data_IF_110854351462
#
_entry.id   IF_110854351462
#
_cell.length_a   1.000
_cell.length_b   1.000
_cell.length_c   1.000
_cell.angle_alpha   90.00
_cell.angle_beta   90.00
_cell.angle_gamma   90.00
#
_symmetry.space_group_name_H-M   'P 1'
#
loop_
_entity.id
_entity.type
_entity.pdbx_description
1 polymer ?
#
# COMPACT_ATOMS: atom_id res chain seq x y z
N UNK A 1 1.77 -7.37 -15.63
CA UNK A 1 2.44 -8.02 -14.52
C UNK A 1 3.62 -7.26 -14.17
N UNK A 2 4.36 -6.43 -14.69
CA UNK A 2 5.25 -5.42 -14.19
C UNK A 2 4.54 -4.28 -13.58
N UNK A 3 3.64 -3.58 -14.15
CA UNK A 3 2.83 -2.61 -13.33
C UNK A 3 2.42 -2.90 -11.51
N UNK A 4 2.54 -4.28 -11.45
CA UNK A 4 2.37 -4.62 -10.30
C UNK A 4 3.27 -5.22 -9.27
N UNK A 5 4.21 -4.98 -9.89
CA UNK A 5 5.68 -4.96 -9.35
C UNK A 5 6.12 -3.31 -8.96
N UNK A 6 6.04 -2.71 -10.37
CA UNK A 6 6.00 -1.12 -10.03
C UNK A 6 4.86 -0.12 -8.46
N UNK A 7 3.73 -1.17 -8.75
CA UNK A 7 2.68 -0.59 -7.60
C UNK A 7 3.42 -0.58 -6.56
N UNK A 8 3.95 -2.06 -6.20
CA UNK A 8 3.95 -2.71 -5.05
C UNK A 8 5.84 -1.78 -4.46
N UNK A 9 6.96 -1.82 -5.31
CA UNK A 9 7.91 -0.72 -5.30
C UNK A 9 7.29 0.74 -4.86
N UNK A 10 6.29 1.13 -5.50
CA UNK A 10 5.60 2.65 -5.13
C UNK A 10 4.96 2.44 -3.93
N UNK A 11 4.21 1.41 -3.53
CA UNK A 11 3.47 1.69 -2.01
C UNK A 11 4.50 1.14 -0.70
N UNK A 12 5.54 0.92 -1.17
CA UNK A 12 6.68 0.56 -0.15
C UNK A 12 7.63 1.78 0.01
N UNK A 13 7.43 2.14 -0.71
CA UNK A 13 8.17 3.44 -0.88
C UNK A 13 7.44 5.00 0.19
N UNK A 14 5.95 4.75 0.43
CA UNK A 14 5.36 5.59 0.75
C UNK A 14 5.34 5.99 1.91
N UNK A 15 5.88 5.09 3.22
CA UNK A 15 6.36 5.61 4.71
C UNK A 15 7.61 6.04 4.45
N UNK A 16 8.72 5.97 3.78
CA UNK A 16 9.55 6.30 3.31
C UNK A 16 9.72 8.20 3.06
N UNK A 17 8.68 8.28 1.80
CA UNK A 17 8.74 9.45 1.72
C UNK A 17 7.58 10.17 2.64
N UNK A 18 6.67 9.67 3.31
CA UNK A 18 5.85 9.96 4.89
C UNK A 18 7.52 10.58 5.67
N UNK A 19 8.39 9.81 5.99
CA UNK A 19 9.13 10.21 7.27
C UNK A 19 9.75 11.25 6.72
N UNK A 20 10.10 11.42 5.02
CA UNK A 20 10.99 12.64 5.03
C UNK A 20 10.53 13.93 4.76
N UNK A 21 9.03 14.41 4.59
CA UNK A 21 8.35 14.90 4.63
C UNK A 21 7.80 15.25 6.19
N UNK A 22 8.07 14.61 7.17
CA UNK A 22 7.89 15.15 8.83
C UNK A 22 6.80 14.63 8.96
N UNK A 23 6.41 13.94 8.16
CA UNK A 23 4.69 12.86 8.74
C UNK A 23 4.94 12.03 10.06
N UNK A 24 5.59 11.90 11.22
CA UNK A 24 6.02 10.96 12.25
C UNK A 24 4.78 10.86 12.80
N UNK A 25 4.04 11.34 13.04
CA UNK A 25 2.52 11.32 13.73
C UNK A 25 1.60 10.01 12.78
N UNK A 26 1.79 10.36 11.42
CA UNK A 26 0.98 9.62 10.75
C UNK A 26 1.28 8.29 10.31
N UNK A 27 2.27 7.65 10.90
CA UNK A 27 3.33 6.55 10.85
C UNK A 27 1.91 5.68 10.17
N UNK A 28 0.79 5.25 10.89
CA UNK A 28 0.04 4.32 10.83
C UNK A 28 -0.74 4.41 9.74
N UNK A 29 -1.24 5.01 8.99
CA UNK A 29 -1.93 5.36 7.68
C UNK A 29 -1.08 5.34 6.34
N UNK A 30 0.53 5.59 6.37
CA UNK A 30 1.82 5.44 5.47
C UNK A 30 2.28 3.86 5.47
N UNK A 31 2.54 3.20 7.22
CA UNK A 31 2.91 2.03 7.08
C UNK A 31 1.61 0.98 6.65
N UNK A 32 0.05 1.13 6.63
CA UNK A 32 -0.41 0.51 5.95
C UNK A 32 -0.69 0.46 4.27
N UNK A 33 0.21 1.72 3.41
CA UNK A 33 0.13 1.69 2.16
C UNK A 33 1.19 1.09 1.97
N UNK A 34 2.62 0.67 3.09
CA UNK A 34 3.65 0.52 3.25
C UNK A 34 3.71 -1.18 2.90
N UNK A 35 2.89 -1.79 3.90
CA UNK A 35 2.58 -2.98 4.05
C UNK A 35 1.46 -3.51 2.79
N UNK A 36 0.98 -2.77 2.24
CA UNK A 36 0.01 -3.13 0.50
C UNK A 36 0.75 -3.50 -0.49
N UNK A 37 2.24 -2.45 -0.43
CA UNK A 37 3.17 -3.15 -1.24
C UNK A 37 3.78 -4.27 -1.33
N UNK A 38 3.91 -4.78 -0.29
CA UNK A 38 4.27 -6.15 0.39
C UNK A 38 3.18 -7.28 -0.58
N UNK A 39 1.88 -7.05 -0.35
CA UNK A 39 1.14 -7.87 -0.87
C UNK A 39 1.23 -8.05 -2.88
N UNK A 40 1.38 -7.15 -3.00
CA UNK A 40 1.18 -7.01 -4.23
C UNK A 40 2.31 -7.34 -5.13
N UNK A 41 3.97 -6.97 -4.41
CA UNK A 41 5.08 -8.13 -4.84
C UNK A 41 5.27 -9.74 -4.23
N UNK A 42 4.43 -10.15 -3.54
CA UNK A 42 3.97 -11.40 -3.25
C UNK A 42 3.15 -12.25 -4.41
N UNK A 43 2.17 -11.10 -4.55
CA UNK A 43 1.24 -11.79 -5.29
C UNK A 43 1.80 -12.09 -7.38
N UNK A 44 2.91 -10.86 -7.12
CA UNK A 44 3.62 -11.08 -8.38
C UNK A 44 4.83 -12.02 -8.57
N UNK A 45 5.34 -12.59 -7.38
CA UNK A 45 6.33 -13.91 -7.00
C UNK A 45 5.19 -14.67 -6.89
N UNK A 46 4.21 -15.04 -6.97
CA UNK A 46 2.99 -16.32 -6.93
C UNK A 46 2.82 -16.53 -8.34
N UNK A 47 2.70 -15.48 -8.85
CA UNK A 47 2.51 -15.61 -10.84
C UNK A 47 3.91 -16.34 -11.07
N UNK A 48 5.14 -15.43 -10.84
CA UNK A 48 6.60 -16.19 -11.56
C UNK A 48 6.71 -17.59 -10.78
N UNK A 49 6.77 -17.49 -9.89
CA UNK A 49 7.28 -18.92 -9.33
C UNK A 49 6.42 -20.50 -9.71
N UNK A 50 5.07 -19.89 -9.56
CA UNK A 50 4.26 -20.95 -9.45
C UNK A 50 3.97 -21.73 -11.18
N UNK A 51 3.93 -20.26 -12.42
CA UNK A 51 3.98 -20.68 -13.51
C UNK A 51 5.03 -21.95 -14.18
N UNK A 52 6.06 -22.17 -13.62
CA UNK A 52 6.49 -22.74 -13.82
C UNK A 52 6.80 -24.62 -13.70
N UNK A 53 5.60 -24.85 -12.58
CA UNK A 53 5.23 -26.14 -12.27
C UNK A 53 3.68 -25.79 -12.21
N UNK A 54 2.99 -26.60 -13.40
CA UNK A 54 1.85 -27.21 -13.59
C UNK A 54 1.04 -27.49 -12.30
N UNK A 55 1.90 -28.44 -11.63
CA UNK A 55 1.59 -28.89 -10.26
C UNK A 55 0.74 -27.91 -9.20
N UNK A 56 1.28 -26.76 -9.18
CA UNK A 56 0.96 -25.71 -8.62
C UNK A 56 0.73 -24.58 -8.91
N UNK A 57 0.34 -24.37 -10.28
CA UNK A 57 -0.29 -23.32 -11.18
C UNK A 57 -1.53 -22.71 -10.57
N UNK A 58 -2.48 -23.36 -9.84
CA UNK A 58 -4.00 -23.79 -9.42
C UNK A 58 -3.20 -23.04 -8.00
N UNK A 59 -2.66 -23.33 -7.24
CA UNK A 59 -2.84 -22.86 -6.05
C UNK A 59 -1.55 -21.04 -6.27
N UNK A 60 -0.84 -20.85 -7.17
CA UNK A 60 -0.08 -19.54 -8.22
C UNK A 60 -1.20 -18.81 -8.47
N UNK A 61 -2.09 -19.24 -8.85
CA UNK A 61 -3.42 -18.29 -9.57
C UNK A 61 -4.31 -17.75 -7.72
N UNK A 62 -4.74 -18.69 -7.02
CA UNK A 62 -5.25 -18.33 -6.14
C UNK A 62 -4.55 -17.30 -5.15
N UNK A 63 -3.64 -18.01 -4.82
CA UNK A 63 -2.31 -16.72 -4.24
C UNK A 63 -1.94 -15.27 -4.86
N UNK A 64 -1.80 -15.19 -6.03
CA UNK A 64 -1.56 -13.89 -6.74
C UNK A 64 -3.22 -12.90 -6.46
N UNK A 65 -4.46 -13.49 -6.54
CA UNK A 65 -5.69 -12.97 -6.60
C UNK A 65 -6.03 -12.75 -4.78
N UNK A 66 -5.41 -13.39 -4.04
CA UNK A 66 -5.47 -13.05 -2.11
C UNK A 66 -4.62 -12.02 -2.23
N UNK A 67 -3.10 -11.74 -2.72
CA UNK A 67 -2.02 -11.13 -2.51
C UNK A 67 -2.89 -9.64 -3.69
N UNK A 68 -3.33 -10.03 -4.06
CA UNK A 68 -3.74 -8.27 -5.06
C UNK A 68 -4.86 -7.80 -4.64
N UNK A 69 -6.14 -8.50 -3.79
CA UNK A 69 -7.24 -7.90 -3.21
C UNK A 69 -6.66 -7.49 -2.04
N UNK A 70 -5.26 -8.09 -0.92
CA UNK A 70 -4.80 -7.27 -0.22
C UNK A 70 -4.58 -6.61 -0.58
N UNK A 71 -3.36 -6.40 -0.97
CA UNK A 71 -2.67 -5.22 -1.44
C UNK A 71 -3.78 -3.88 -1.69
N UNK A 72 -4.65 -4.18 -2.59
CA UNK A 72 -5.25 -3.12 -3.29
C UNK A 72 -6.71 -2.80 -1.71
N UNK A 73 -6.83 -3.41 -0.75
CA UNK A 73 -7.76 -3.21 0.51
C UNK A 73 -6.57 -2.00 1.01
N UNK A 74 -6.10 -2.67 1.30
CA UNK A 74 -4.59 -2.10 2.14
C UNK A 74 -4.15 -0.84 1.88
N UNK A 75 -3.50 -0.53 0.64
CA UNK A 75 -3.68 0.59 -0.14
C UNK A 75 -4.96 1.67 -0.21
N UNK A 76 -6.22 1.39 -0.43
CA UNK A 76 -7.01 2.42 -0.44
C UNK A 76 -7.54 2.60 0.88
N UNK A 77 -7.51 1.87 1.90
CA UNK A 77 -7.86 1.85 3.36
C UNK A 77 -6.87 2.91 3.63
N UNK A 78 -5.50 2.98 3.23
CA UNK A 78 -4.42 3.66 4.24
C UNK A 78 -4.27 4.71 3.41
N UNK A 79 -4.19 5.06 1.74
CA UNK A 79 -4.55 6.23 1.55
C UNK A 79 -5.46 7.49 1.63
N UNK A 80 -6.44 6.81 1.87
CA UNK A 80 -7.92 7.77 2.48
C UNK A 80 -7.56 8.07 3.63
N UNK A 81 -7.07 7.24 4.85
CA UNK A 81 -7.11 7.31 6.40
C UNK A 81 -5.54 8.84 6.04
N UNK A 82 -4.80 8.51 5.36
CA UNK A 82 -3.81 9.45 5.66
C UNK A 82 -4.14 10.92 5.05
N UNK A 83 -5.21 10.73 3.82
CA UNK A 83 -5.70 11.86 3.19
C UNK A 83 -7.04 12.54 3.93
N UNK A 84 -7.72 12.13 4.84
CA UNK A 84 -8.33 12.41 5.80
C UNK A 84 -7.94 13.22 6.95
N UNK A 85 -6.88 12.40 7.76
CA UNK A 85 -5.70 12.80 8.77
C UNK A 85 -4.84 14.07 8.18
N UNK A 86 -4.46 14.25 7.01
CA UNK A 86 -3.74 15.69 6.34
C UNK A 86 -5.28 16.85 6.30
N UNK A 87 -6.76 16.55 5.82
CA UNK A 87 -7.46 17.40 5.92
C UNK A 87 -7.85 17.82 7.16
N UNK A 88 -8.14 16.92 7.51
CA UNK A 88 -8.65 17.55 9.16
C UNK A 88 -7.68 18.01 10.28
N UNK A 89 -6.50 18.31 9.96
CA UNK A 89 -5.29 18.82 10.31
C UNK A 89 -5.12 20.24 9.79
N UNK A 90 -5.43 20.67 8.29
CA UNK A 90 -5.13 21.26 7.41
C UNK A 90 -6.74 22.45 8.24
N UNK A 91 -7.87 21.92 8.46
CA UNK A 91 -8.88 22.59 9.19
C UNK A 91 -8.79 23.08 9.95
N UNK A 92 -8.54 22.20 10.66
CA UNK A 92 -7.86 22.80 12.56
C UNK A 92 -7.12 24.12 12.58
N UNK A 93 -5.98 23.89 12.15
CA UNK A 93 -5.06 24.87 11.93
C UNK A 93 -5.42 26.28 11.07
N UNK A 94 -6.21 26.11 10.13
CA UNK A 94 -7.11 27.51 9.40
C UNK A 94 -8.38 27.65 10.76
N UNK A 95 -8.66 27.16 11.50
CA UNK A 95 -9.74 27.87 12.62
C UNK A 95 -9.17 28.42 13.64
N UNK A 96 -7.58 28.12 13.79
CA UNK A 96 -6.90 28.41 15.06
C UNK A 96 -6.40 29.77 14.70
N UNK A 97 -6.03 29.86 13.27
CA UNK A 97 -5.51 31.39 12.89
C UNK A 97 -6.91 32.60 12.68
N UNK A 98 -8.00 32.23 13.11
CA UNK A 98 -9.22 33.12 12.66
C UNK A 98 -9.56 33.22 14.30
N UNK A 99 -8.82 32.76 15.20
CA UNK A 99 -9.26 33.37 16.84
C UNK A 99 -8.50 33.81 17.15
#
# INVERSE_FOLDING_TARGET
MMEIIFLGLAAMSAPLFAKYAGFEHKKMAFDLVGVSGLFFILGSAFTFVFSKVEMFSLLGHYGMLLSYFAGLAGMIVGALWAGLDLLFEVLMHTRSIHH
#
